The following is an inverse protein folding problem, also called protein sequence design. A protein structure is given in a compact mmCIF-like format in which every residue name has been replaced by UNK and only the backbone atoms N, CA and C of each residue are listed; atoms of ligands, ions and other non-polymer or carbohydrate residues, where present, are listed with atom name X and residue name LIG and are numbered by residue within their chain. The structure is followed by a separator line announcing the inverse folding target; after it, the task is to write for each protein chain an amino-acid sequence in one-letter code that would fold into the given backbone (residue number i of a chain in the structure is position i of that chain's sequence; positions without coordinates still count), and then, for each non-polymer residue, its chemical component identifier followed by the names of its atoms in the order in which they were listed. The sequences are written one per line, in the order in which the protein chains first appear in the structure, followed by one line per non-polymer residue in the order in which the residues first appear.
data_IF_632322322627
#
_entry.id   IF_632322322627
#
_cell.length_a   1.000
_cell.length_b   1.000
_cell.length_c   1.000
_cell.angle_alpha   90.00
_cell.angle_beta   90.00
_cell.angle_gamma   90.00
#
_symmetry.space_group_name_H-M   'P 1'
#
loop_
_entity.id
_entity.type
_entity.pdbx_description
1 polymer ?
#
# COMPACT_ATOMS: atom_id res chain seq x y z
N UNK A 1 36.81 38.94 44.65
CA UNK A 1 34.98 38.48 44.18
C UNK A 1 35.16 38.10 42.95
N UNK A 2 34.74 36.64 42.56
CA UNK A 2 34.64 36.22 41.67
C UNK A 2 33.35 36.29 40.93
N UNK A 3 33.15 36.76 39.99
CA UNK A 3 31.50 36.75 39.01
C UNK A 3 31.23 35.64 38.53
N UNK A 4 30.99 34.74 38.86
CA UNK A 4 30.59 33.86 38.38
C UNK A 4 28.96 34.09 37.26
N UNK A 5 30.04 33.84 35.66
CA UNK A 5 28.95 33.67 34.32
C UNK A 5 28.12 32.51 34.23
N UNK A 6 27.10 32.31 34.62
CA UNK A 6 26.30 31.12 34.22
C UNK A 6 25.80 31.34 32.86
N UNK A 7 26.26 30.43 31.84
CA UNK A 7 25.78 29.99 30.49
C UNK A 7 24.54 29.44 30.88
N UNK A 8 23.66 29.67 29.88
CA UNK A 8 22.02 28.28 29.85
C UNK A 8 23.02 27.55 28.78
N UNK A 9 22.65 26.40 29.40
CA UNK A 9 22.85 25.07 28.74
C UNK A 9 21.98 25.03 27.33
N UNK A 10 22.34 24.76 26.08
CA UNK A 10 21.03 24.77 25.04
C UNK A 10 20.85 23.64 25.42
N UNK A 11 19.53 23.35 25.78
CA UNK A 11 18.97 22.43 25.75
C UNK A 11 18.65 21.67 24.52
N UNK A 12 19.21 20.91 23.93
CA UNK A 12 19.24 20.49 22.28
C UNK A 12 17.63 19.47 22.43
N UNK A 13 16.62 20.26 22.24
CA UNK A 13 15.84 19.54 22.06
C UNK A 13 15.53 19.07 20.77
N UNK A 14 15.04 17.94 20.70
CA UNK A 14 15.19 16.97 19.45
C UNK A 14 13.74 17.11 19.02
N UNK A 15 13.97 18.31 18.16
CA UNK A 15 12.23 18.65 17.66
C UNK A 15 12.16 17.10 16.64
N UNK A 16 11.24 16.87 17.76
CA UNK A 16 10.90 15.19 16.76
C UNK A 16 10.20 16.16 15.56
N UNK A 17 10.91 15.15 14.45
CA UNK A 17 10.55 15.83 13.04
C UNK A 17 8.71 15.41 13.07
N UNK A 18 8.36 15.75 13.12
CA UNK A 18 6.83 15.00 12.45
C UNK A 18 6.91 15.39 11.11
N UNK A 19 7.16 14.41 10.66
CA UNK A 19 6.97 14.30 9.60
C UNK A 19 5.27 14.28 9.82
N UNK A 20 4.54 14.74 8.80
CA UNK A 20 3.07 14.28 8.44
C UNK A 20 3.56 13.06 7.12
N UNK A 21 3.44 11.91 7.94
CA UNK A 21 3.45 10.37 7.31
C UNK A 21 1.89 10.54 7.20
N UNK A 22 1.98 10.03 5.78
CA UNK A 22 0.87 9.50 5.21
C UNK A 22 1.43 7.84 3.96
N UNK A 23 2.54 7.66 4.71
CA UNK A 23 2.37 6.13 5.21
C UNK A 23 1.71 6.44 6.19
N UNK A 24 0.91 5.39 6.42
CA UNK A 24 0.16 5.01 7.23
C UNK A 24 0.88 4.55 8.58
N UNK A 25 1.30 5.19 9.33
CA UNK A 25 2.33 5.22 10.30
C UNK A 25 0.98 4.06 11.56
N UNK A 26 -0.04 3.94 11.33
CA UNK A 26 -0.96 3.63 11.65
C UNK A 26 -0.86 1.31 11.06
N UNK A 27 -0.02 1.80 10.01
CA UNK A 27 0.42 0.19 9.15
C UNK A 27 2.19 -0.14 10.24
N UNK A 28 2.53 0.52 10.24
CA UNK A 28 3.88 -0.04 10.81
C UNK A 28 5.26 -0.02 9.99
N UNK A 29 4.67 0.42 8.31
CA UNK A 29 5.77 0.24 7.55
C UNK A 29 6.74 1.28 7.73
N UNK A 30 8.55 1.40 7.92
CA UNK A 30 8.96 2.30 8.05
C UNK A 30 9.91 2.86 6.95
N UNK A 31 9.34 2.18 5.59
CA UNK A 31 9.93 2.76 4.24
C UNK A 31 11.62 2.58 4.10
N UNK A 32 12.29 1.93 4.82
CA UNK A 32 13.62 1.72 4.93
C UNK A 32 13.86 1.33 3.28
N UNK A 33 13.23 0.02 2.67
CA UNK A 33 13.53 -0.94 1.52
C UNK A 33 12.52 -0.17 0.02
N UNK A 34 12.11 0.83 0.05
CA UNK A 34 11.50 1.70 -0.94
C UNK A 34 12.83 1.06 -2.52
N UNK A 35 11.52 1.32 -3.04
CA UNK A 35 12.41 0.84 -4.51
C UNK A 35 13.13 -0.67 -4.89
N UNK A 36 13.12 -1.15 -3.36
CA UNK A 36 14.52 -2.49 -3.38
C UNK A 36 13.42 -3.78 -3.80
N UNK A 37 14.64 -4.69 -4.56
CA UNK A 37 13.74 -5.69 -4.84
C UNK A 37 13.25 -6.66 -3.37
N UNK A 38 13.88 -6.65 -2.40
CA UNK A 38 13.53 -6.94 -1.40
C UNK A 38 12.10 -6.97 -0.56
N UNK A 39 12.01 -5.37 -1.11
CA UNK A 39 10.65 -5.35 -0.58
C UNK A 39 9.38 -5.75 -1.98
N UNK A 40 9.96 -5.97 -3.12
CA UNK A 40 8.92 -6.10 -4.01
C UNK A 40 8.62 -7.58 -3.74
N UNK A 41 9.75 -8.63 -3.57
CA UNK A 41 9.52 -10.16 -3.25
C UNK A 41 8.55 -10.62 -2.59
N UNK A 42 7.75 -9.76 -1.29
CA UNK A 42 6.55 -10.57 -0.81
C UNK A 42 5.37 -10.10 -1.26
N UNK A 43 5.17 -8.87 -2.35
CA UNK A 43 4.26 -8.49 -3.15
C UNK A 43 4.45 -9.43 -4.23
N UNK A 44 5.37 -10.68 -4.95
CA UNK A 44 5.65 -11.58 -6.10
C UNK A 44 5.16 -12.73 -5.63
N UNK A 45 5.35 -12.78 -4.07
CA UNK A 45 4.78 -14.12 -3.40
C UNK A 45 2.87 -14.15 -3.66
N UNK A 46 2.70 -13.23 -2.85
CA UNK A 46 0.77 -12.60 -3.09
C UNK A 46 0.51 -12.81 -4.62
N UNK A 47 1.28 -12.56 -5.40
CA UNK A 47 0.79 -12.69 -7.00
C UNK A 47 0.81 -13.96 -7.12
N UNK A 48 1.84 -15.08 -6.83
CA UNK A 48 2.08 -16.52 -7.43
C UNK A 48 1.21 -16.87 -6.48
N UNK A 49 0.55 -16.76 -5.78
CA UNK A 49 -0.28 -17.68 -4.32
C UNK A 49 -1.51 -17.21 -4.76
N UNK A 50 -1.93 -15.74 -5.39
CA UNK A 50 -3.21 -15.84 -5.95
C UNK A 50 -3.51 -16.53 -7.24
N UNK A 51 -2.33 -16.93 -8.20
CA UNK A 51 -2.38 -17.22 -9.18
C UNK A 51 -2.45 -18.88 -9.17
N UNK A 52 -2.02 -19.35 -7.91
CA UNK A 52 -2.17 -21.05 -7.73
C UNK A 52 -3.51 -21.18 -6.88
N UNK A 53 -4.32 -19.96 -6.09
CA UNK A 53 -5.55 -19.91 -5.26
C UNK A 53 -6.84 -19.80 -6.90
N UNK A 54 -6.44 -18.86 -7.53
CA UNK A 54 -7.40 -19.19 -8.85
C UNK A 54 -7.29 -20.05 -9.82
N UNK A 55 -5.96 -20.73 -10.28
CA UNK A 55 -6.02 -22.51 -10.42
C UNK A 55 -6.52 -23.59 -9.87
N UNK A 56 -6.39 -23.27 -8.72
CA UNK A 56 -7.21 -24.17 -7.79
C UNK A 56 -9.03 -24.54 -7.82
N UNK A 57 -9.40 -22.92 -7.70
CA UNK A 57 -10.48 -22.82 -7.96
C UNK A 57 -11.58 -23.26 -9.65
N UNK A 58 -10.37 -22.54 -10.62
CA UNK A 58 -11.21 -23.02 -11.89
C UNK A 58 -10.57 -24.32 -12.78
N UNK A 59 -9.47 -25.16 -11.88
CA UNK A 59 -9.27 -26.57 -12.53
C UNK A 59 -10.38 -27.45 -12.52
N UNK A 60 -10.33 -28.56 -13.67
CA UNK A 60 -11.31 -29.59 -13.62
C UNK A 60 -11.78 -30.12 -12.43
N UNK A 61 -10.77 -30.34 -11.63
CA UNK A 61 -11.21 -31.24 -9.90
C UNK A 61 -11.73 -30.43 -8.71
N UNK A 62 -11.58 -28.64 -9.36
CA UNK A 62 -12.38 -27.76 -8.61
C UNK A 62 -12.12 -27.92 -7.29
N UNK A 63 -10.80 -27.65 -6.48
CA UNK A 63 -10.25 -27.96 -4.87
C UNK A 63 -10.41 -26.42 -4.16
N UNK A 64 -11.81 -26.13 -3.58
CA UNK A 64 -11.78 -25.12 -2.77
C UNK A 64 -10.89 -25.61 -1.74
N UNK A 65 -10.97 -26.24 -0.86
CA UNK A 65 -9.95 -26.30 0.37
C UNK A 65 -9.19 -25.80 -0.03
N UNK A 66 -8.11 -26.41 -1.59
CA UNK A 66 -6.83 -26.05 -1.47
C UNK A 66 -6.98 -24.78 -1.73
N UNK A 67 -8.04 -23.88 -2.51
CA UNK A 67 -8.17 -22.39 -2.54
C UNK A 67 -7.98 -21.81 -1.55
N UNK A 68 -8.69 -21.63 -0.49
CA UNK A 68 -8.96 -21.95 0.74
C UNK A 68 -7.63 -21.66 1.73
N UNK A 69 -6.84 -23.26 1.32
CA UNK A 69 -5.78 -23.10 2.17
C UNK A 69 -4.72 -22.05 1.42
N UNK A 70 -4.49 -21.86 0.73
CA UNK A 70 -3.71 -20.53 -0.25
C UNK A 70 -3.89 -19.48 1.10
N UNK A 71 -5.48 -19.33 0.21
CA UNK A 71 -6.38 -17.62 0.73
C UNK A 71 -5.73 -17.47 2.53
N UNK A 72 -6.02 -18.57 3.07
CA UNK A 72 -5.65 -18.12 5.28
C UNK A 72 -4.02 -18.06 5.39
N UNK A 73 -3.40 -19.09 4.83
CA UNK A 73 -1.75 -19.34 5.14
C UNK A 73 -1.06 -18.77 4.33
N UNK A 74 -1.66 -18.31 3.06
CA UNK A 74 -0.29 -17.70 2.06
C UNK A 74 -0.63 -15.45 1.88
N UNK A 75 -1.89 -15.20 2.24
CA UNK A 75 -2.33 -13.91 2.23
C UNK A 75 -2.36 -13.44 4.05
N UNK A 76 -1.71 -12.12 4.08
CA UNK A 76 -2.06 -11.50 5.24
C UNK A 76 -3.76 -11.54 5.43
N UNK A 77 -4.65 -11.97 6.77
CA UNK A 77 -5.24 -11.57 6.92
C UNK A 77 -5.98 -10.80 7.75
N UNK A 78 -5.13 -9.40 7.99
CA UNK A 78 -5.14 -8.60 8.52
C UNK A 78 -5.25 -7.20 7.38
N UNK A 79 -5.83 -6.24 6.84
CA UNK A 79 -5.62 -5.33 5.99
C UNK A 79 -4.67 -4.92 6.39
N UNK A 80 -4.20 -4.48 7.79
CA UNK A 80 -3.02 -3.42 8.02
C UNK A 80 -1.58 -4.19 7.69
N UNK A 81 -1.89 -5.76 7.74
CA UNK A 81 -0.38 -6.34 7.85
C UNK A 81 0.07 -6.19 6.00
N UNK A 82 -1.56 -6.46 5.60
CA UNK A 82 -1.42 -6.71 3.65
C UNK A 82 -0.67 -5.30 3.54
N UNK A 83 -1.41 -4.43 3.69
CA UNK A 83 -1.00 -2.88 3.69
C UNK A 83 0.47 -2.04 4.22
N UNK A 84 0.87 -2.86 4.81
CA UNK A 84 2.59 -2.66 5.54
C UNK A 84 3.46 -3.18 4.33
N UNK A 85 3.19 -4.35 3.77
CA UNK A 85 4.17 -4.89 2.54
C UNK A 85 3.96 -4.33 1.35
N UNK A 86 3.03 -3.26 0.90
CA UNK A 86 3.18 -2.69 -0.22
C UNK A 86 3.95 -1.41 0.07
N UNK A 87 3.18 -0.85 1.22
CA UNK A 87 3.75 0.33 2.35
C UNK A 87 5.53 0.27 2.09
N UNK A 88 6.49 -0.46 2.68
CA UNK A 88 7.19 -0.81 2.35
C UNK A 88 8.30 -0.74 1.55
N UNK A 89 7.09 -1.08 0.28
CA UNK A 89 7.83 -0.31 -1.23
C UNK A 89 7.15 0.72 -1.68
N UNK A 90 6.41 1.26 -1.24
CA UNK A 90 6.07 1.99 -2.13
C UNK A 90 6.40 3.55 -1.59
N UNK A 91 6.53 4.72 -2.85
CA UNK A 91 7.25 6.25 -2.54
C UNK A 91 6.32 6.34 -1.58
N UNK A 92 7.17 7.31 -0.44
CA UNK A 92 6.73 8.23 0.74
C UNK A 92 5.84 9.73 0.01
N UNK A 93 5.30 10.27 0.76
CA UNK A 93 4.31 11.08 0.86
C UNK A 93 5.66 12.39 -0.48
N UNK A 94 5.05 12.98 -1.25
CA UNK A 94 6.02 14.04 -1.71
C UNK A 94 6.00 15.24 -0.72
N UNK A 95 6.94 15.77 -0.89
CA UNK A 95 6.77 17.65 -0.04
C UNK A 95 5.74 18.32 -0.31
N UNK A 96 5.23 18.05 -1.38
CA UNK A 96 3.91 18.94 -1.92
C UNK A 96 2.98 18.38 -1.20
N UNK A 97 2.57 17.37 -1.32
CA UNK A 97 1.50 16.89 -0.54
C UNK A 97 1.66 16.96 0.98
N UNK A 98 2.70 16.99 1.36
CA UNK A 98 3.26 16.80 2.67
C UNK A 98 2.73 18.72 3.06
N UNK A 99 2.75 19.42 2.37
CA UNK A 99 2.79 21.03 2.11
C UNK A 99 1.51 21.51 2.22
N UNK A 100 0.24 20.36 1.00
CA UNK A 100 -1.06 20.76 0.94
C UNK A 100 -1.67 20.23 2.46
N UNK A 101 -1.18 19.25 2.85
CA UNK A 101 -1.96 18.72 3.97
C UNK A 101 -1.48 19.55 4.93
N UNK A 102 -0.74 19.76 5.63
CA UNK A 102 -0.15 21.02 6.78
C UNK A 102 -0.94 22.41 6.33
N UNK A 103 -0.97 22.92 5.17
CA UNK A 103 -1.65 24.37 5.14
C UNK A 103 -2.72 24.11 4.13
N UNK A 104 -3.44 23.49 4.35
CA UNK A 104 -4.50 23.07 3.95
C UNK A 104 -5.82 24.52 4.00
N UNK A 105 -5.54 25.08 5.12
CA UNK A 105 -6.51 25.94 5.55
C UNK A 105 -5.82 27.38 4.87
N UNK A 106 -4.32 27.60 4.61
CA UNK A 106 -3.93 28.42 3.76
C UNK A 106 -3.91 28.07 2.02
N UNK A 107 -3.49 27.22 1.71
CA UNK A 107 -3.53 26.98 -0.08
C UNK A 107 -5.16 27.47 -0.08
N UNK A 108 -6.11 26.92 0.65
CA UNK A 108 -7.75 27.15 -0.05
C UNK A 108 -7.67 28.56 -0.12
N UNK A 109 -7.51 29.92 0.82
CA UNK A 109 -7.81 31.17 0.89
C UNK A 109 -6.29 31.78 0.28
N UNK A 110 -5.21 31.27 -0.28
CA UNK A 110 -4.14 32.25 -0.96
C UNK A 110 -3.80 31.93 -2.42
N UNK A 111 -4.57 30.83 -3.06
CA UNK A 111 -4.45 30.51 -4.45
C UNK A 111 -3.46 31.26 -5.35
N UNK A 112 -2.00 30.17 -5.15
CA UNK A 112 -1.22 30.54 -6.08
C UNK A 112 -0.33 31.12 -5.11
N UNK A 113 0.47 31.13 -3.87
CA UNK A 113 1.15 31.78 -3.17
C UNK A 113 2.48 29.84 -3.29
N UNK A 114 2.86 30.11 -4.82
CA UNK A 114 4.28 28.98 -4.66
C UNK A 114 5.24 30.21 -4.25
N UNK A 115 5.77 30.20 -3.06
CA UNK A 115 7.16 30.40 -2.66
C UNK A 115 7.87 30.67 -4.02
N UNK A 116 9.43 31.84 -4.16
CA UNK A 116 9.79 31.68 -5.12
C UNK A 116 10.90 30.83 -5.62
N UNK A 117 10.97 30.21 -6.73
CA UNK A 117 11.78 28.92 -7.09
C UNK A 117 11.02 27.56 -6.67
N UNK A 118 9.65 27.58 -6.39
CA UNK A 118 9.22 26.08 -6.28
C UNK A 118 8.20 25.67 -7.38
N UNK A 119 7.88 24.62 -7.88
CA UNK A 119 7.48 23.90 -8.67
C UNK A 119 6.04 24.58 -8.28
N UNK A 120 4.89 24.40 -9.61
CA UNK A 120 3.14 25.30 -9.26
C UNK A 120 2.61 23.96 -8.41
N UNK A 121 1.83 24.89 -7.14
CA UNK A 121 1.06 23.34 -6.60
C UNK A 121 -0.64 23.36 -7.57
N UNK A 122 -0.46 23.65 -8.36
CA UNK A 122 -1.95 23.21 -9.44
C UNK A 122 -0.55 22.16 -10.67
N UNK A 123 0.46 21.83 -10.98
CA UNK A 123 1.02 20.80 -11.64
C UNK A 123 1.26 19.50 -11.22
N UNK A 124 0.54 18.31 -11.44
CA UNK A 124 0.44 17.10 -10.90
C UNK A 124 2.00 16.47 -11.05
N UNK A 125 2.38 15.85 -9.35
CA UNK A 125 3.62 16.08 -9.59
C UNK A 125 3.77 14.14 -10.40
N UNK A 126 4.52 13.57 -11.07
CA UNK A 126 4.66 12.84 -11.52
C UNK A 126 4.78 11.43 -10.21
N UNK A 127 5.28 11.88 -8.95
CA UNK A 127 5.81 10.92 -7.71
C UNK A 127 3.83 10.54 -7.12
N UNK A 128 3.41 12.22 -7.32
CA UNK A 128 2.10 11.91 -6.94
C UNK A 128 1.37 10.72 -7.38
N UNK A 129 1.24 11.03 -8.79
CA UNK A 129 0.31 10.44 -9.74
C UNK A 129 1.02 8.65 -9.29
N UNK A 130 1.90 8.64 -9.53
CA UNK A 130 2.50 7.41 -9.36
C UNK A 130 2.02 7.23 -7.79
N UNK A 131 2.34 7.20 -6.59
CA UNK A 131 1.69 6.70 -5.42
C UNK A 131 0.29 6.55 -5.52
N UNK A 132 -0.70 7.85 -5.66
CA UNK A 132 -1.77 7.17 -5.95
C UNK A 132 -2.34 6.25 -7.21
N UNK A 133 -1.45 5.56 -7.80
CA UNK A 133 -1.88 4.62 -8.15
C UNK A 133 -0.99 3.71 -7.97
N UNK A 134 -0.61 3.45 -7.11
CA UNK A 134 0.01 2.41 -6.23
C UNK A 134 -1.01 2.24 -5.28
N UNK A 135 -1.18 3.19 -4.43
CA UNK A 135 -2.41 2.85 -3.60
C UNK A 135 -3.71 2.06 -4.10
N UNK A 136 -4.32 2.80 -4.54
CA UNK A 136 -5.27 2.04 -5.66
C UNK A 136 -5.32 0.65 -6.20
N UNK A 137 -4.09 0.50 -6.41
CA UNK A 137 -3.79 -1.14 -7.05
C UNK A 137 -3.55 -2.08 -5.60
N UNK A 138 -3.48 -1.16 -4.58
CA UNK A 138 -3.20 -2.10 -3.25
C UNK A 138 -4.36 -2.26 -2.34
N UNK A 139 -5.16 -1.47 -2.81
CA UNK A 139 -6.66 -0.77 -2.15
C UNK A 139 -7.61 -1.68 -3.13
N UNK A 140 -7.50 -1.96 -3.97
CA UNK A 140 -8.11 -3.37 -5.14
C UNK A 140 -8.02 -4.74 -5.33
N UNK A 141 -6.44 -4.76 -4.55
CA UNK A 141 -5.58 -5.89 -4.43
C UNK A 141 -6.27 -6.62 -3.36
N UNK A 142 -6.67 -5.90 -1.70
CA UNK A 142 -6.93 -5.94 -0.75
C UNK A 142 -8.67 -6.32 -0.50
N UNK A 143 -9.54 -5.54 -1.46
CA UNK A 143 -10.91 -6.09 -1.75
C UNK A 143 -11.08 -7.44 -2.46
N UNK A 144 -10.23 -7.14 -3.34
CA UNK A 144 -10.66 -8.45 -4.23
C UNK A 144 -10.67 -9.79 -3.16
N UNK A 145 -9.04 -9.80 -2.44
CA UNK A 145 -8.49 -10.83 -1.29
C UNK A 145 -9.66 -10.95 -0.13
N UNK A 146 -10.73 -9.99 0.44
CA UNK A 146 -11.08 -9.72 1.45
C UNK A 146 -12.63 -10.68 1.06
N UNK A 147 -13.19 -10.03 -0.66
CA UNK A 147 -14.22 -10.63 -0.99
C UNK A 147 -14.17 -12.05 -1.33
N UNK A 148 -12.90 -12.39 -1.79
CA UNK A 148 -12.40 -13.68 -2.13
C UNK A 148 -12.50 -15.45 -0.99
N UNK A 149 -12.15 -14.66 0.32
CA UNK A 149 -11.62 -15.14 1.03
C UNK A 149 -13.64 -15.62 2.01
N UNK A 150 -14.10 -14.02 1.56
CA UNK A 150 -15.62 -14.75 2.16
C UNK A 150 -16.41 -15.26 1.62
N UNK A 151 -16.34 -15.29 0.01
CA UNK A 151 -16.88 -16.32 -1.01
C UNK A 151 -16.69 -17.59 -1.00
N UNK A 152 -15.03 -18.20 -1.00
CA UNK A 152 -14.67 -19.31 -1.14
C UNK A 152 -14.96 -20.11 0.66
N UNK A 153 -15.02 -19.48 1.52
CA UNK A 153 -15.96 -19.77 3.43
C UNK A 153 -17.07 -19.92 2.92
N UNK A 154 -18.17 -19.51 2.33
CA UNK A 154 -19.24 -19.13 1.87
C UNK A 154 -19.66 -20.45 0.52
N UNK A 155 -19.14 -20.92 0.12
CA UNK A 155 -19.18 -22.24 -0.87
C UNK A 155 -18.60 -23.33 -0.48
N UNK A 156 -17.83 -23.25 1.09
CA UNK A 156 -17.92 -24.64 1.82
C UNK A 156 -18.69 -24.73 2.27
N UNK A 157 -19.60 -24.04 2.87
CA UNK A 157 -20.28 -24.10 3.89
C UNK A 157 -21.68 -24.51 3.11
N UNK A 158 -22.14 -24.72 1.77
CA UNK A 158 -22.87 -25.44 1.64
C UNK A 158 -22.33 -26.41 -0.24
N UNK A 159 -22.40 -27.55 0.14
CA UNK A 159 -22.27 -28.39 -0.92
C UNK A 159 -22.82 -27.79 -2.72
N UNK A 160 -24.13 -27.81 -2.08
CA UNK A 160 -24.72 -27.32 -3.69
C UNK A 160 -24.19 -25.86 -4.41
N UNK A 161 -23.77 -25.06 -3.98
CA UNK A 161 -22.91 -24.01 -3.65
C UNK A 161 -21.92 -24.26 -4.34
N UNK A 162 -21.07 -25.58 -4.03
CA UNK A 162 -19.46 -25.74 -4.80
C UNK A 162 -19.14 -25.64 -6.03
N UNK A 163 -20.17 -25.43 -7.23
CA UNK A 163 -20.44 -25.90 -8.79
C UNK A 163 -20.09 -24.06 -9.32
N UNK A 164 -20.89 -23.58 -8.46
CA UNK A 164 -20.96 -21.76 -8.72
C UNK A 164 -19.71 -20.96 -7.95
N UNK A 165 -18.16 -21.20 -9.08
CA UNK A 165 -17.55 -20.40 -8.60
C UNK A 165 -17.10 -18.80 -9.25
N UNK A 166 -18.38 -18.32 -9.81
CA UNK A 166 -18.19 -17.22 -10.58
C UNK A 166 -17.35 -16.43 -9.92
N UNK A 167 -18.18 -16.18 -9.01
CA UNK A 167 -17.77 -14.58 -8.13
C UNK A 167 -16.21 -14.59 -7.47
N UNK A 168 -16.01 -16.23 -6.70
CA UNK A 168 -14.87 -16.40 -6.58
C UNK A 168 -13.25 -16.27 -7.06
N UNK A 169 -13.92 -16.52 -8.59
CA UNK A 169 -12.94 -16.82 -9.52
C UNK A 169 -13.13 -14.90 -9.55
N UNK A 170 -13.79 -14.13 -9.97
CA UNK A 170 -14.05 -12.68 -10.46
C UNK A 170 -13.47 -11.97 -9.56
N UNK A 171 -13.48 -12.34 -7.98
CA UNK A 171 -12.85 -11.91 -7.08
C UNK A 171 -11.17 -11.98 -6.99
N UNK A 172 -10.78 -13.17 -7.04
CA UNK A 172 -9.27 -13.95 -7.34
C UNK A 172 -8.82 -13.28 -8.61
N UNK A 173 -9.55 -12.92 -9.93
CA UNK A 173 -8.97 -12.07 -10.98
C UNK A 173 -8.69 -10.79 -10.78
N UNK A 174 -9.74 -9.93 -10.02
CA UNK A 174 -9.59 -8.33 -9.84
C UNK A 174 -8.94 -8.21 -9.26
N UNK A 175 -8.04 -9.28 -7.58
CA UNK A 175 -6.75 -9.50 -7.14
C UNK A 175 -5.45 -9.79 -7.61
N UNK A 176 -5.68 -10.38 -8.81
CA UNK A 176 -4.39 -10.48 -9.18
C UNK A 176 -4.16 -9.39 -10.24
N UNK A 177 -5.05 -8.97 -11.64
CA UNK A 177 -5.00 -7.85 -12.27
C UNK A 177 -4.52 -6.42 -11.56
N UNK A 178 -5.03 -6.29 -10.01
CA UNK A 178 -4.57 -5.19 -9.26
C UNK A 178 -2.94 -5.59 -8.59
N UNK A 179 -2.95 -7.00 -8.56
CA UNK A 179 -1.11 -6.78 -8.46
C UNK A 179 -0.29 -6.69 -9.14
N UNK A 180 -1.08 -7.21 -10.34
CA UNK A 180 -0.09 -6.98 -11.80
C UNK A 180 0.02 -5.57 -12.03
N UNK A 181 -0.57 -4.45 -12.04
CA UNK A 181 -0.85 -3.39 -12.11
C UNK A 181 0.40 -3.05 -11.44
N UNK A 182 0.20 -2.72 -9.65
CA UNK A 182 1.09 -2.74 -8.85
C UNK A 182 2.52 -3.11 -9.34
N UNK A 183 2.99 -3.99 -9.77
CA UNK A 183 4.34 -4.67 -10.14
C UNK A 183 4.75 -3.97 -11.04
N UNK A 184 3.91 -4.13 -12.00
CA UNK A 184 4.38 -3.26 -13.53
C UNK A 184 4.65 -1.56 -13.37
N UNK A 185 3.82 -0.83 -12.10
CA UNK A 185 4.40 0.11 -11.55
C UNK A 185 5.48 0.14 -11.02
N UNK A 186 6.01 -0.46 -9.98
CA UNK A 186 7.23 -1.42 -9.43
C UNK A 186 8.39 -1.27 -10.16
N UNK A 187 7.90 -2.49 -11.23
CA UNK A 187 9.51 -2.15 -12.05
C UNK A 187 10.53 -1.30 -12.59
N UNK A 188 9.41 -0.45 -12.91
CA UNK A 188 9.63 0.90 -13.50
C UNK A 188 10.40 1.38 -12.71
N UNK A 189 10.40 1.54 -11.99
CA UNK A 189 11.40 2.36 -10.52
C UNK A 189 12.59 1.50 -10.31
N UNK A 190 12.55 0.18 -10.28
CA UNK A 190 13.86 -0.59 -10.24
C UNK A 190 14.93 -0.25 -10.93
N UNK A 191 14.72 0.04 -12.37
CA UNK A 191 15.39 0.11 -13.24
C UNK A 191 16.02 1.58 -13.62
N UNK A 192 15.33 2.57 -13.03
CA UNK A 192 16.25 3.88 -12.88
C UNK A 192 17.50 3.86 -11.33
#
# INVERSE_FOLDING_TARGET
IALSVHMPILSTHVVPSAYAANLPTSNGALGLKRGSKEALAPILQLQKATSNALDSAINADKDLNQCRNILLNQIPKEEKQFKRLFDEFSEGISYKQQYLDKNAFLVYYTKGFDGVGRASIEQEDEKQILQTKQYGFRNDAWIGYSEAIAEVEYLLSDPALSEDVQDLTKFLQNALDALNGYIALASNISDE
#
